data_IF_793888789130
#
_entry.id   IF_793888789130
#
_cell.length_a   1.000
_cell.length_b   1.000
_cell.length_c   1.000
_cell.angle_alpha   90.00
_cell.angle_beta   90.00
_cell.angle_gamma   90.00
#
_symmetry.space_group_name_H-M   'P 1'
#
loop_
_entity.id
_entity.type
_entity.pdbx_description
1 polymer ?
#
# COMPACT_ATOMS: atom_id res chain seq x y z
N UNK A 1 43.12 20.46 -17.85
CA UNK A 1 42.33 19.02 -17.89
C UNK A 1 41.48 19.28 -16.50
N UNK A 2 40.31 20.24 -16.59
CA UNK A 2 39.25 20.53 -16.07
C UNK A 2 38.20 19.08 -15.51
N UNK A 3 38.61 18.35 -14.19
CA UNK A 3 38.08 16.82 -13.71
C UNK A 3 36.66 17.74 -13.02
N UNK A 4 35.48 17.53 -13.75
CA UNK A 4 33.89 18.15 -13.22
C UNK A 4 33.92 16.98 -12.10
N UNK A 5 33.93 17.89 -11.00
CA UNK A 5 33.53 16.86 -9.49
C UNK A 5 32.20 16.52 -9.53
N UNK A 6 32.04 15.15 -9.87
CA UNK A 6 30.81 14.85 -9.40
C UNK A 6 30.36 14.90 -8.08
N UNK A 7 28.92 16.00 -8.25
CA UNK A 7 28.49 16.00 -7.00
C UNK A 7 27.97 15.07 -5.95
N UNK A 8 28.86 14.68 -5.53
CA UNK A 8 28.03 13.64 -4.10
C UNK A 8 27.12 14.21 -3.52
N UNK A 9 25.65 13.86 -3.21
CA UNK A 9 24.49 14.19 -2.81
C UNK A 9 24.63 13.78 -1.80
N UNK A 10 25.05 14.50 -0.39
CA UNK A 10 25.79 14.78 0.69
C UNK A 10 23.50 13.69 1.48
N UNK A 11 23.88 13.25 2.16
CA UNK A 11 23.01 13.09 2.94
C UNK A 11 22.17 13.67 3.99
N UNK A 12 21.24 14.86 3.89
CA UNK A 12 19.73 15.85 4.20
C UNK A 12 19.34 15.96 4.57
N UNK A 13 18.47 16.43 5.34
CA UNK A 13 16.50 16.38 5.75
C UNK A 13 16.36 14.86 6.31
N UNK A 14 15.52 14.38 5.90
CA UNK A 14 14.92 12.85 5.89
C UNK A 14 15.96 11.55 5.78
N UNK A 15 16.92 11.43 4.54
CA UNK A 15 17.81 10.74 4.42
C UNK A 15 19.04 11.11 5.48
N UNK A 16 19.13 12.24 6.27
CA UNK A 16 20.27 11.94 7.22
C UNK A 16 19.22 11.64 8.65
N UNK A 17 18.15 11.43 8.83
CA UNK A 17 17.42 11.37 10.27
C UNK A 17 17.71 9.76 10.56
N UNK A 18 17.74 9.20 12.12
CA UNK A 18 17.83 7.78 12.46
C UNK A 18 16.67 7.07 11.30
N UNK A 19 16.86 5.41 11.19
CA UNK A 19 15.65 4.97 10.67
C UNK A 19 14.62 4.71 11.06
N UNK A 20 14.60 4.59 12.66
CA UNK A 20 13.27 5.06 13.48
C UNK A 20 12.63 6.59 13.05
N UNK A 21 13.56 7.51 13.32
CA UNK A 21 12.31 8.97 13.17
C UNK A 21 11.91 8.71 11.75
N UNK A 22 12.65 8.24 10.73
CA UNK A 22 12.68 7.65 9.16
C UNK A 22 10.96 7.52 9.16
N UNK A 23 11.01 6.13 9.79
CA UNK A 23 9.72 5.33 9.52
C UNK A 23 8.53 5.97 10.28
N UNK A 24 8.64 6.92 11.55
CA UNK A 24 8.23 7.00 12.48
C UNK A 24 6.93 8.65 11.49
N UNK A 25 7.93 9.29 10.87
CA UNK A 25 7.55 10.34 9.66
C UNK A 25 6.54 10.29 8.91
N UNK A 26 7.41 8.62 8.20
CA UNK A 26 6.92 8.10 6.90
C UNK A 26 4.94 7.34 7.77
N UNK A 27 5.62 6.79 8.77
CA UNK A 27 3.69 6.56 9.41
C UNK A 27 2.79 7.26 9.68
N UNK A 28 3.27 8.60 10.03
CA UNK A 28 2.92 9.63 10.31
C UNK A 28 2.57 10.86 9.17
N UNK A 29 2.89 10.76 8.00
CA UNK A 29 2.46 10.93 6.72
C UNK A 29 1.51 10.32 5.99
N UNK A 30 1.70 8.75 6.53
CA UNK A 30 0.56 8.05 5.75
C UNK A 30 -0.80 8.18 6.80
N UNK A 31 -0.67 8.31 7.84
CA UNK A 31 -1.98 8.50 8.47
C UNK A 31 -2.65 9.92 8.29
N UNK A 32 -2.30 10.83 7.92
CA UNK A 32 -2.77 12.24 7.70
C UNK A 32 -3.89 12.21 6.99
N UNK A 33 -3.83 11.33 6.14
CA UNK A 33 -5.28 11.25 5.57
C UNK A 33 -6.22 10.39 6.01
N UNK A 34 -7.16 10.57 6.29
CA UNK A 34 -8.40 9.44 7.22
C UNK A 34 -8.99 8.13 5.94
N UNK A 35 -8.72 6.82 6.42
CA UNK A 35 -8.96 5.90 5.86
C UNK A 35 -9.84 6.18 4.92
N UNK A 36 -11.36 6.71 5.03
CA UNK A 36 -12.33 7.30 3.78
C UNK A 36 -11.95 8.05 2.75
N UNK A 37 -11.11 8.84 3.04
CA UNK A 37 -10.27 10.04 2.33
C UNK A 37 -9.69 9.61 1.63
N UNK A 38 -8.61 8.78 1.44
CA UNK A 38 -7.39 8.05 0.84
C UNK A 38 -8.55 7.66 -0.64
N UNK A 39 -7.76 8.19 -1.61
CA UNK A 39 -7.89 7.97 -3.48
C UNK A 39 -8.16 6.40 -3.14
N UNK A 40 -7.14 5.63 -3.18
CA UNK A 40 -7.34 4.06 -3.24
C UNK A 40 -9.04 3.73 -2.50
N UNK A 41 -9.40 3.93 -1.64
CA UNK A 41 -10.34 3.98 -1.08
C UNK A 41 -11.65 4.82 -1.66
N UNK A 42 -11.84 5.83 -2.14
CA UNK A 42 -12.95 6.45 -2.84
C UNK A 42 -12.80 5.89 -4.33
N UNK A 43 -11.94 5.40 -4.68
CA UNK A 43 -11.89 4.72 -6.44
C UNK A 43 -11.15 3.62 -5.87
N UNK A 44 -12.09 2.24 -5.91
CA UNK A 44 -11.72 0.98 -6.00
C UNK A 44 -10.74 0.44 -7.56
N UNK A 45 -11.44 0.98 -8.38
CA UNK A 45 -10.60 0.70 -9.90
C UNK A 45 -9.19 1.19 -9.77
N UNK A 46 -8.96 2.06 -9.37
CA UNK A 46 -7.61 3.07 -9.46
C UNK A 46 -7.06 2.23 -8.37
N UNK A 47 -7.60 1.50 -6.91
CA UNK A 47 -7.02 0.39 -6.42
C UNK A 47 -6.48 -1.02 -7.11
N UNK A 48 -7.16 -1.13 -7.67
CA UNK A 48 -7.39 -2.52 -8.24
C UNK A 48 -5.48 -2.51 -9.72
N UNK A 49 -6.05 -1.44 -10.42
CA UNK A 49 -5.26 -1.46 -11.45
C UNK A 49 -3.96 -0.48 -10.86
N UNK A 50 -3.40 -0.26 -10.23
CA UNK A 50 -2.06 0.22 -9.13
C UNK A 50 -1.64 -1.24 -8.91
N UNK A 51 -2.74 -2.14 -8.32
CA UNK A 51 -1.95 -3.15 -7.47
C UNK A 51 -1.63 -4.29 -8.67
N UNK A 52 -2.34 -4.63 -9.96
CA UNK A 52 -1.95 -4.95 -10.58
C UNK A 52 -0.65 -4.50 -11.54
N UNK A 53 -0.61 -3.30 -12.02
CA UNK A 53 0.52 -2.90 -12.16
C UNK A 53 2.14 -2.90 -11.19
N UNK A 54 1.54 -3.12 -9.87
CA UNK A 54 2.71 -3.47 -9.13
C UNK A 54 3.11 -4.70 -8.74
N UNK A 55 2.24 -5.79 -9.14
CA UNK A 55 2.68 -6.89 -9.21
C UNK A 55 2.88 -7.38 -10.91
N UNK A 56 2.52 -6.58 -11.79
CA UNK A 56 3.23 -7.14 -12.77
C UNK A 56 4.54 -6.38 -12.68
N UNK A 57 5.41 -5.84 -12.35
CA UNK A 57 6.96 -5.24 -11.96
C UNK A 57 7.49 -5.74 -11.27
N UNK A 58 7.76 -7.03 -10.61
CA UNK A 58 7.85 -8.39 -9.93
C UNK A 58 7.96 -9.47 -11.23
N UNK A 59 9.23 -9.98 -11.50
CA UNK A 59 9.25 -11.39 -11.75
C UNK A 59 8.05 -12.27 -11.97
N UNK A 60 7.81 -12.83 -12.62
CA UNK A 60 6.71 -13.90 -12.47
C UNK A 60 7.16 -14.60 -11.81
N UNK A 61 8.22 -15.36 -11.66
CA UNK A 61 9.02 -16.17 -10.72
C UNK A 61 9.21 -16.01 -9.59
N UNK A 62 9.53 -14.86 -9.10
CA UNK A 62 9.48 -14.40 -8.09
C UNK A 62 8.40 -13.53 -7.06
N UNK A 63 6.93 -13.94 -7.80
CA UNK A 63 5.91 -12.98 -7.51
C UNK A 63 5.70 -14.11 -6.28
N UNK A 64 5.24 -13.25 -4.86
CA UNK A 64 4.91 -13.65 -3.55
C UNK A 64 3.92 -15.30 -3.59
N UNK A 65 2.88 -14.40 -4.38
CA UNK A 65 1.28 -15.46 -4.71
C UNK A 65 2.08 -16.62 -5.70
N UNK A 66 2.91 -16.85 -6.10
CA UNK A 66 3.76 -17.56 -7.15
C UNK A 66 4.44 -18.94 -7.17
N UNK A 67 5.49 -17.99 -5.31
CA UNK A 67 6.07 -19.14 -4.65
C UNK A 67 5.27 -19.52 -3.80
N UNK A 68 4.36 -18.95 -3.02
CA UNK A 68 4.06 -19.66 -1.64
C UNK A 68 2.59 -19.62 -1.82
N UNK A 69 1.88 -20.40 -2.71
CA UNK A 69 0.28 -21.17 -2.14
C UNK A 69 -0.64 -20.59 -1.02
N UNK A 70 0.25 -21.07 0.24
CA UNK A 70 -0.15 -20.61 1.66
C UNK A 70 -0.52 -19.42 1.72
N UNK A 71 0.79 -18.54 1.31
CA UNK A 71 0.78 -16.99 1.57
C UNK A 71 -0.49 -16.32 0.43
N UNK A 72 -0.91 -16.82 -0.79
CA UNK A 72 -1.98 -15.87 -1.50
C UNK A 72 -3.05 -16.58 -1.27
N UNK A 73 -3.83 -17.80 -0.74
CA UNK A 73 -4.78 -17.73 0.04
C UNK A 73 -4.96 -17.19 1.38
N UNK A 74 -3.70 -16.91 2.22
CA UNK A 74 -4.12 -16.53 3.63
C UNK A 74 -4.61 -14.51 3.12
N UNK A 75 -3.52 -14.32 2.33
CA UNK A 75 -3.92 -12.77 1.60
C UNK A 75 -5.23 -12.47 0.60
N UNK A 76 -5.62 -13.43 -0.03
CA UNK A 76 -6.76 -13.80 -0.53
C UNK A 76 -8.16 -13.72 0.47
N UNK A 77 -8.13 -14.78 1.41
CA UNK A 77 -9.01 -14.85 2.73
C UNK A 77 -9.29 -13.33 3.37
N UNK A 78 -8.10 -12.73 3.75
CA UNK A 78 -8.08 -11.11 4.60
C UNK A 78 -8.81 -10.51 3.86
N UNK A 79 -8.51 -10.51 2.16
CA UNK A 79 -8.59 -9.30 1.59
C UNK A 79 -10.68 -10.11 0.98
N UNK A 80 -10.99 -10.91 1.08
CA UNK A 80 -12.33 -11.17 1.11
C UNK A 80 -13.03 -11.20 2.39
N UNK A 81 -12.14 -10.91 3.40
CA UNK A 81 -13.01 -10.36 4.67
C UNK A 81 -13.22 -8.74 5.22
N UNK A 82 -12.26 -8.06 4.82
CA UNK A 82 -12.45 -6.93 4.73
C UNK A 82 -13.32 -6.38 3.69
N UNK A 83 -13.63 -7.26 2.65
CA UNK A 83 -14.72 -6.62 1.57
C UNK A 83 -16.55 -7.65 2.39
N UNK A 84 -16.32 -7.99 3.35
CA UNK A 84 -17.55 -8.96 3.53
C UNK A 84 -17.72 -7.55 4.97
N UNK A 85 -16.97 -7.43 5.71
CA UNK A 85 -17.24 -6.27 6.91
C UNK A 85 -17.93 -5.18 6.58
N UNK A 86 -17.53 -4.54 5.32
CA UNK A 86 -18.00 -3.14 4.60
C UNK A 86 -19.56 -3.68 4.05
N UNK A 87 -19.79 -4.53 3.93
CA UNK A 87 -21.24 -4.81 3.94
C UNK A 87 -22.23 -5.09 4.38
N UNK A 88 -21.68 -6.14 5.57
CA UNK A 88 -22.60 -6.11 7.01
C UNK A 88 -22.80 -4.87 7.84
N UNK A 89 -21.98 -3.59 7.76
CA UNK A 89 -22.54 -2.49 8.37
C UNK A 89 -23.96 -1.48 8.03
N UNK A 90 -23.98 -2.18 6.23
CA UNK A 90 -25.32 -1.23 5.67
C UNK A 90 -26.41 -1.69 5.70
N UNK A 91 -26.55 -3.10 5.70
CA UNK A 91 -27.76 -3.78 6.04
C UNK A 91 -28.40 -4.00 7.18
N UNK A 92 -28.86 -2.79 7.73
CA UNK A 92 -29.32 -2.16 9.30
C UNK A 92 -30.60 -1.35 9.31
N UNK A 93 -31.11 -1.01 8.47
CA UNK A 93 -31.68 0.18 8.31
C UNK A 93 -32.37 -0.17 6.77
N UNK A 94 -33.85 -1.24 6.85
CA UNK A 94 -35.00 -1.84 5.85
C UNK A 94 -35.43 -2.81 5.20
N UNK A 95 -36.45 -3.35 6.35
CA UNK A 95 -36.71 -4.43 5.99
C UNK A 95 -38.11 -4.64 6.50
N UNK A 96 -38.98 -3.96 6.43
CA UNK A 96 -40.49 -4.40 7.19
C UNK A 96 -41.38 -5.66 6.74
N UNK A 97 -42.13 -6.08 7.53
CA UNK A 97 -43.45 -6.91 7.62
C UNK A 97 -43.96 -6.74 8.99
#
# INVERSE_FOLDING_TARGET
>A
MDTVSATTKSRRGFASMTPERQREIARKGGKSVPSEQRSFAKNPDLASTAGRKGGLAVNAAKRSFSVDRQLAAQAGRKGGHASRNTRTEDEGISGGA
#
